data_IF_543888273618
#
_entry.id   IF_543888273618
#
_cell.length_a   1.000
_cell.length_b   1.000
_cell.length_c   1.000
_cell.angle_alpha   90.00
_cell.angle_beta   90.00
_cell.angle_gamma   90.00
#
_symmetry.space_group_name_H-M   'P 1'
#
loop_
_entity.id
_entity.type
_entity.pdbx_description
1 polymer ?
#
# COMPACT_ATOMS: atom_id res chain seq x y z
N UNK A 1 15.33 -7.01 0.19
CA UNK A 1 14.34 -6.21 -0.02
C UNK A 1 13.35 -6.61 0.86
N UNK A 2 12.50 -6.16 1.62
CA UNK A 2 11.32 -6.21 2.72
C UNK A 2 10.25 -5.99 2.08
N UNK A 3 9.12 -6.68 1.86
CA UNK A 3 7.85 -6.32 1.70
C UNK A 3 7.04 -6.24 2.41
N UNK A 4 6.03 -4.93 2.37
CA UNK A 4 5.06 -4.55 2.65
C UNK A 4 3.65 -4.44 2.63
N UNK A 5 2.45 -4.29 3.39
CA UNK A 5 0.88 -4.46 2.93
C UNK A 5 0.67 -3.05 2.92
N UNK A 6 0.58 -2.47 1.90
CA UNK A 6 -0.31 -1.07 1.89
C UNK A 6 -1.69 -1.15 2.11
N UNK A 7 -2.33 -0.90 2.94
CA UNK A 7 -4.30 -0.55 2.92
C UNK A 7 -4.62 0.34 3.06
N UNK A 8 -5.18 1.20 2.02
CA UNK A 8 -5.60 2.53 2.15
C UNK A 8 -7.19 2.19 2.09
N UNK A 9 -8.08 3.39 2.77
CA UNK A 9 -9.30 3.05 2.90
C UNK A 9 -9.43 4.40 2.95
N UNK A 10 -10.76 4.77 2.33
CA UNK A 10 -11.23 6.38 1.47
C UNK A 10 -13.18 5.81 2.22
N UNK A 11 -13.54 7.13 2.78
CA UNK A 11 -14.99 7.18 3.22
C UNK A 11 -15.98 7.20 1.46
N UNK A 12 -17.32 6.75 1.28
CA UNK A 12 -17.84 6.62 0.25
C UNK A 12 -17.60 7.95 -0.44
N UNK A 13 -17.86 9.38 0.12
CA UNK A 13 -17.85 10.89 -0.67
C UNK A 13 -16.66 11.12 -1.29
N UNK A 14 -15.78 10.57 -1.22
CA UNK A 14 -14.40 10.61 -1.78
C UNK A 14 -13.75 9.28 -2.35
N UNK A 15 -15.13 8.44 -2.62
CA UNK A 15 -14.68 7.10 -3.54
C UNK A 15 -14.73 7.44 -5.05
N UNK A 16 -14.08 7.16 -5.35
CA UNK A 16 -13.97 7.94 -7.28
C UNK A 16 -15.07 6.99 -8.10
N UNK A 17 -15.58 6.43 -7.95
CA UNK A 17 -17.20 6.16 -7.97
C UNK A 17 -18.51 7.38 -7.80
N UNK A 18 -17.95 8.35 -6.73
CA UNK A 18 -19.12 9.25 -6.15
C UNK A 18 -18.22 10.26 -6.44
N UNK A 19 -16.97 10.74 -6.45
CA UNK A 19 -16.52 12.02 -6.47
C UNK A 19 -15.78 12.55 -7.55
N UNK A 20 -16.12 13.09 -8.68
CA UNK A 20 -15.49 14.02 -9.73
C UNK A 20 -13.79 14.17 -9.62
N UNK A 21 -13.97 14.67 -8.80
CA UNK A 21 -12.29 15.19 -8.30
C UNK A 21 -11.19 13.99 -8.16
N UNK A 22 -11.72 13.32 -6.96
CA UNK A 22 -10.70 11.64 -6.59
C UNK A 22 -10.55 10.91 -7.76
N UNK A 23 -11.97 10.91 -8.49
CA UNK A 23 -11.74 10.15 -9.78
C UNK A 23 -11.06 11.17 -10.53
N UNK A 24 -10.60 12.22 -11.11
CA UNK A 24 -9.34 12.45 -11.62
C UNK A 24 -8.22 12.40 -11.25
N UNK A 25 -7.81 12.83 -10.07
CA UNK A 25 -6.48 12.14 -9.17
C UNK A 25 -6.22 11.09 -9.87
N UNK A 26 -7.44 9.86 -9.86
CA UNK A 26 -7.33 8.53 -9.94
C UNK A 26 -6.93 8.28 -10.85
N UNK A 27 -7.22 8.65 -11.72
CA UNK A 27 -7.04 8.48 -13.35
C UNK A 27 -5.32 9.18 -13.95
N UNK A 28 -5.63 10.32 -13.30
CA UNK A 28 -4.00 11.08 -14.00
C UNK A 28 -3.47 10.26 -13.32
N UNK A 29 -3.11 9.97 -12.16
CA UNK A 29 -1.91 9.30 -11.57
C UNK A 29 -1.88 7.67 -11.81
N UNK A 30 -3.01 6.99 -12.14
CA UNK A 30 -2.65 5.45 -12.58
C UNK A 30 -1.71 5.28 -13.29
N UNK A 31 -1.30 6.55 -14.61
CA UNK A 31 -0.55 6.11 -15.62
C UNK A 31 0.73 6.34 -15.24
N UNK A 32 1.23 7.09 -14.26
CA UNK A 32 2.60 7.99 -13.43
C UNK A 32 2.61 6.74 -12.73
N UNK A 33 1.83 5.92 -11.82
CA UNK A 33 2.65 5.33 -10.70
C UNK A 33 3.92 4.18 -11.20
N UNK A 34 3.32 3.20 -11.98
CA UNK A 34 4.65 2.39 -12.29
C UNK A 34 6.32 3.26 -12.25
N UNK A 35 6.25 4.33 -13.19
CA UNK A 35 7.36 5.53 -12.74
C UNK A 35 7.62 6.23 -11.47
N UNK A 36 6.75 6.70 -11.16
CA UNK A 36 7.10 6.88 -9.52
C UNK A 36 7.29 6.04 -8.46
N UNK A 37 6.71 4.77 -8.48
CA UNK A 37 7.45 3.32 -7.88
C UNK A 37 8.92 3.16 -8.06
N UNK A 38 9.34 3.71 -9.52
CA UNK A 38 10.78 2.90 -10.18
C UNK A 38 11.55 3.83 -9.12
N UNK A 39 11.38 5.15 -9.53
CA UNK A 39 12.15 6.61 -8.89
C UNK A 39 12.13 6.09 -7.41
N UNK A 40 11.47 6.03 -6.43
CA UNK A 40 11.18 5.49 -5.51
C UNK A 40 11.85 4.52 -4.34
N UNK A 41 12.40 3.69 -5.78
CA UNK A 41 12.63 2.06 -4.96
C UNK A 41 11.60 1.24 -4.66
N UNK A 42 10.67 1.09 -4.87
CA UNK A 42 9.58 0.54 -4.77
C UNK A 42 8.85 -0.22 -5.48
N UNK A 43 8.38 -1.66 -5.53
CA UNK A 43 8.48 -2.50 -6.55
C UNK A 43 7.26 -3.21 -6.46
N UNK A 44 6.00 -3.00 -7.12
CA UNK A 44 4.41 -3.07 -6.65
C UNK A 44 4.08 -4.54 -7.64
N UNK A 45 4.13 -5.43 -6.15
CA UNK A 45 3.78 -6.85 -6.58
C UNK A 45 2.70 -7.29 -7.03
N UNK A 46 1.79 -6.38 -6.42
CA UNK A 46 0.10 -6.81 -6.51
C UNK A 46 -0.38 -5.70 -6.07
N UNK A 47 -1.65 -5.34 -6.80
CA UNK A 47 -2.37 -3.80 -6.41
C UNK A 47 -3.67 -4.22 -6.89
N UNK A 48 -4.92 -4.54 -6.27
CA UNK A 48 -6.26 -4.24 -5.91
C UNK A 48 -6.75 -3.78 -5.11
N UNK A 49 -7.99 -3.33 -5.91
CA UNK A 49 -9.01 -2.41 -5.19
C UNK A 49 -10.41 -3.06 -5.10
N UNK A 50 -10.44 -3.41 -3.99
CA UNK A 50 -11.89 -4.11 -3.37
C UNK A 50 -12.95 -3.22 -3.50
N UNK A 51 -14.04 -3.40 -4.58
CA UNK A 51 -15.13 -2.20 -4.62
C UNK A 51 -15.61 -1.73 -4.01
N UNK A 52 -17.00 -2.36 -3.34
CA UNK A 52 -18.00 -2.30 -2.41
C UNK A 52 -17.26 -1.86 -0.91
N UNK A 53 -16.02 -2.23 -0.52
CA UNK A 53 -15.24 -1.79 0.66
C UNK A 53 -14.64 -0.48 0.93
N UNK A 54 -14.46 -0.15 -0.31
CA UNK A 54 -13.90 1.41 -0.47
C UNK A 54 -12.33 1.16 -0.01
N UNK A 55 -11.75 -0.27 -0.55
CA UNK A 55 -10.27 -0.41 -0.13
C UNK A 55 -9.58 -0.36 -1.08
N UNK A 56 -7.95 -0.29 -0.88
CA UNK A 56 -7.18 -0.13 -2.04
C UNK A 56 -6.18 -1.06 -1.32
N UNK A 57 -5.74 -2.52 -1.90
CA UNK A 57 -4.65 -2.83 -1.01
C UNK A 57 -3.28 -3.11 -2.34
N UNK A 58 -2.08 -2.48 -1.79
CA UNK A 58 -1.26 -3.32 -2.26
C UNK A 58 0.03 -4.06 -1.40
N UNK A 59 0.42 -4.87 -2.03
CA UNK A 59 1.48 -5.61 -1.69
C UNK A 59 3.02 -5.57 -2.62
N UNK A 60 4.32 -4.46 -1.77
CA UNK A 60 5.63 -3.88 -2.65
C UNK A 60 6.45 -4.58 -1.96
N UNK A 61 7.58 -4.08 -2.05
CA UNK A 61 8.77 -4.49 -1.65
C UNK A 61 9.92 -3.10 -1.97
N UNK A 62 10.30 -3.07 -0.50
CA UNK A 62 11.73 -1.83 -1.04
C UNK A 62 12.26 -2.11 0.32
N UNK A 63 13.56 -1.52 0.26
CA UNK A 63 14.71 -1.54 1.38
C UNK A 63 14.42 -1.13 2.32
N UNK A 64 13.18 -0.32 2.48
CA UNK A 64 13.04 0.27 4.16
C UNK A 64 11.41 1.33 3.58
N UNK A 65 10.66 1.02 4.86
CA UNK A 65 9.32 1.52 4.74
C UNK A 65 9.19 3.53 4.55
N UNK A 66 10.40 3.87 4.70
CA UNK A 66 10.68 5.07 4.13
C UNK A 66 10.19 5.38 2.58
N UNK A 67 10.61 4.99 2.11
CA UNK A 67 10.39 4.92 0.78
C UNK A 67 8.78 4.32 0.37
N UNK A 68 8.56 3.12 0.67
CA UNK A 68 6.86 3.16 0.74
C UNK A 68 6.03 4.44 1.44
N UNK A 69 5.82 5.10 2.23
CA UNK A 69 5.42 5.70 2.69
C UNK A 69 5.81 7.18 1.79
N UNK A 70 6.98 7.52 1.36
CA UNK A 70 7.25 8.36 0.42
C UNK A 70 6.39 8.25 -0.80
N UNK A 71 6.40 7.23 -1.35
CA UNK A 71 5.39 6.26 -2.69
C UNK A 71 4.26 6.76 -2.52
N UNK A 72 3.53 6.24 -0.84
CA UNK A 72 2.37 6.33 -0.74
C UNK A 72 1.96 8.07 -0.77
N UNK A 73 2.54 8.97 -0.48
CA UNK A 73 2.43 10.48 0.06
C UNK A 73 2.33 10.75 -2.09
N UNK A 74 3.63 10.69 -2.56
CA UNK A 74 3.79 11.25 -3.51
C UNK A 74 2.73 10.81 -4.81
N UNK A 75 2.56 9.48 -5.01
CA UNK A 75 1.45 9.29 -5.57
C UNK A 75 0.17 9.81 -5.08
N UNK A 76 -0.37 10.28 -4.66
CA UNK A 76 -1.90 11.51 -4.20
C UNK A 76 -2.84 9.99 -3.51
N UNK A 77 -2.28 8.79 -2.93
CA UNK A 77 -3.44 8.59 -2.37
C UNK A 77 -3.52 8.83 -1.12
N UNK A 78 -2.57 9.31 -0.73
CA UNK A 78 -3.15 9.92 0.77
C UNK A 78 -3.58 10.88 1.04
N UNK A 79 -3.72 11.72 -0.24
CA UNK A 79 -4.77 12.75 -0.18
C UNK A 79 -6.28 13.02 0.24
N UNK A 80 -6.62 11.29 -0.44
CA UNK A 80 -8.10 10.76 0.01
C UNK A 80 -7.80 9.94 0.40
N UNK A 81 -7.36 8.93 1.36
CA UNK A 81 -7.74 7.67 1.72
C UNK A 81 -6.89 7.93 2.82
N UNK A 82 -7.43 7.01 3.85
CA UNK A 82 -6.41 6.62 5.19
C UNK A 82 -5.12 5.47 4.92
N UNK A 83 -4.21 5.89 4.68
CA UNK A 83 -2.82 4.99 4.58
C UNK A 83 -2.45 4.15 5.24
N UNK A 84 -2.57 2.91 5.81
CA UNK A 84 -1.83 2.29 6.36
C UNK A 84 -0.72 1.13 6.38
N UNK A 85 0.70 0.79 6.40
CA UNK A 85 1.53 0.27 6.24
C UNK A 85 2.26 -0.89 6.92
N UNK A 86 2.04 -1.61 6.68
CA UNK A 86 2.65 -2.77 7.83
C UNK A 86 4.24 -3.92 6.98
N UNK A 87 5.13 -4.09 8.21
CA UNK A 87 5.84 -5.07 7.42
C UNK A 87 5.43 -6.11 7.73
N UNK A 88 5.63 -7.11 6.60
CA UNK A 88 4.61 -8.49 6.58
C UNK A 88 6.03 -9.41 6.33
N UNK A 89 5.51 -10.69 6.78
CA UNK A 89 6.85 -11.60 7.40
C UNK A 89 6.06 -12.86 5.74
N UNK A 90 6.79 -13.54 5.38
CA UNK A 90 6.48 -14.76 4.78
C UNK A 90 6.05 -16.01 6.13
N UNK A 91 5.50 -17.54 5.65
CA UNK A 91 5.29 -18.10 7.06
C UNK A 91 6.57 -18.85 7.47
N UNK A 92 7.64 -18.90 6.31
CA UNK A 92 8.92 -19.39 6.82
C UNK A 92 9.34 -18.29 8.18
N UNK A 93 9.67 -17.13 7.40
CA UNK A 93 10.03 -15.97 7.92
C UNK A 93 9.32 -15.92 9.75
N UNK A 94 7.82 -16.00 9.78
CA UNK A 94 7.31 -16.10 10.68
C UNK A 94 7.66 -17.18 11.44
N UNK A 95 7.50 -18.47 11.21
CA UNK A 95 8.08 -19.59 11.85
C UNK A 95 9.32 -19.68 12.79
N UNK A 96 10.66 -19.04 11.88
CA UNK A 96 11.70 -18.53 12.36
C UNK A 96 11.93 -17.70 13.65
N UNK A 97 10.91 -16.72 13.73
CA UNK A 97 11.08 -15.76 14.33
C UNK A 97 10.09 -16.61 15.92
N UNK A 98 9.26 -17.07 15.60
CA UNK A 98 8.59 -17.42 16.57
C UNK A 98 9.60 -18.42 17.82
N UNK A 99 10.23 -19.52 16.85
CA UNK A 99 11.54 -20.13 17.57
C UNK A 99 12.36 -19.61 18.68
N UNK A 100 12.50 -17.60 17.99
CA UNK A 100 13.87 -16.90 18.96
C UNK A 100 12.61 -16.32 20.11
N UNK A 101 11.52 -16.45 20.47
CA UNK A 101 10.69 -16.50 21.88
C UNK A 101 10.44 -17.68 22.20
N UNK A 102 10.66 -17.58 24.12
CA UNK A 102 10.25 -18.30 24.30
C UNK A 102 8.54 -18.52 24.86
N UNK A 103 8.08 -19.75 24.88
CA UNK A 103 6.32 -19.70 24.61
C UNK A 103 5.91 -19.47 26.35
N UNK A 104 5.17 -18.84 26.84
CA UNK A 104 4.54 -18.70 28.49
C UNK A 104 3.49 -19.48 28.32
N UNK A 105 2.95 -19.98 27.91
CA UNK A 105 1.80 -20.99 28.20
C UNK A 105 1.66 -22.56 27.37
#
# INVERSE_FOLDING_TARGET
>A
MATFAVIAEHPPNLCPTSNAQTRQMLKEGASQIPQLAEQLGVAIGTLRIFGPDHIILAVVESDDIDSVRNFALRSGLMQWNTVRIHATYSIEEAVAMIDEVEAIF
#
